data_IF_580046637723
#
_entry.id   IF_580046637723
#
_cell.length_a   1.000
_cell.length_b   1.000
_cell.length_c   1.000
_cell.angle_alpha   90.00
_cell.angle_beta   90.00
_cell.angle_gamma   90.00
#
_symmetry.space_group_name_H-M   'P 1'
#
loop_
_entity.id
_entity.type
_entity.pdbx_description
1 polymer ?
#
# COMPACT_ATOMS: atom_id res chain seq x y z
N UNK A 1 -44.87 -7.38 7.52
CA UNK A 1 -44.49 -7.98 6.83
C UNK A 1 -42.66 -7.86 7.61
N UNK A 2 -42.34 -9.06 7.75
CA UNK A 2 -41.27 -9.32 8.46
C UNK A 2 -39.76 -9.12 7.54
N UNK A 3 -38.53 -8.53 8.62
CA UNK A 3 -37.56 -8.68 8.06
C UNK A 3 -36.62 -9.48 7.97
N UNK A 4 -36.27 -10.15 6.88
CA UNK A 4 -35.22 -11.61 7.07
C UNK A 4 -33.89 -11.37 7.39
N UNK A 5 -33.65 -12.10 8.42
CA UNK A 5 -32.35 -11.97 9.02
C UNK A 5 -30.99 -13.18 8.14
N UNK A 6 -30.11 -12.31 7.76
CA UNK A 6 -29.10 -13.14 7.18
C UNK A 6 -28.36 -13.15 7.76
N UNK A 7 -28.17 -14.44 8.44
CA UNK A 7 -26.88 -15.28 9.03
C UNK A 7 -25.78 -15.56 8.14
N UNK A 8 -24.49 -14.58 8.34
CA UNK A 8 -23.09 -14.73 7.89
C UNK A 8 -22.36 -15.65 9.00
N UNK A 9 -22.49 -16.74 8.60
CA UNK A 9 -21.21 -17.15 9.84
C UNK A 9 -19.94 -17.52 8.87
N UNK A 10 -19.26 -16.74 8.66
CA UNK A 10 -17.66 -16.82 8.07
C UNK A 10 -16.76 -17.82 9.18
N UNK A 11 -16.23 -18.24 8.72
CA UNK A 11 -15.36 -19.23 9.63
C UNK A 11 -13.82 -18.79 10.05
N UNK A 12 -13.71 -18.28 11.00
CA UNK A 12 -12.11 -17.93 11.81
C UNK A 12 -11.62 -19.20 11.33
N UNK A 13 -10.48 -18.84 10.38
CA UNK A 13 -9.39 -20.29 10.14
C UNK A 13 -8.12 -19.02 10.51
N UNK A 14 -8.01 -18.99 12.03
CA UNK A 14 -6.44 -18.95 12.27
C UNK A 14 -5.47 -19.27 11.61
N UNK A 15 -4.91 -19.11 10.81
CA UNK A 15 -3.12 -19.59 10.39
C UNK A 15 -1.97 -18.14 11.00
N UNK A 16 -1.30 -18.55 12.22
CA UNK A 16 -0.92 -17.93 12.49
C UNK A 16 0.89 -18.07 11.49
N UNK A 17 0.57 -16.85 10.70
CA UNK A 17 1.96 -16.31 9.81
C UNK A 17 2.70 -16.01 10.84
N UNK A 18 3.71 -15.97 11.71
CA UNK A 18 4.99 -15.01 11.91
C UNK A 18 5.43 -14.06 10.94
N UNK A 19 5.35 -13.18 10.37
CA UNK A 19 5.87 -12.42 9.37
C UNK A 19 6.96 -12.00 9.83
N UNK A 20 8.66 -12.02 9.61
CA UNK A 20 9.38 -10.99 10.62
C UNK A 20 8.80 -9.69 9.79
N UNK A 21 8.79 -8.89 11.06
CA UNK A 21 8.33 -7.25 11.27
C UNK A 21 9.77 -6.86 10.93
N UNK A 22 10.46 -6.49 9.43
CA UNK A 22 11.40 -5.79 9.09
C UNK A 22 11.14 -4.68 9.55
N UNK A 23 12.17 -4.09 10.31
CA UNK A 23 12.32 -2.46 11.25
C UNK A 23 12.40 -1.59 10.46
N UNK A 24 11.59 -0.37 9.79
CA UNK A 24 11.27 0.39 9.21
C UNK A 24 12.49 1.40 10.09
N UNK A 25 14.19 1.78 9.49
CA UNK A 25 14.86 2.14 9.64
C UNK A 25 14.57 3.55 9.08
N UNK A 26 14.30 4.53 9.76
CA UNK A 26 14.01 6.03 9.67
C UNK A 26 15.53 6.46 9.77
N UNK A 27 16.10 6.96 8.64
CA UNK A 27 17.28 7.56 8.56
C UNK A 27 16.52 8.83 9.06
N UNK A 28 17.65 9.33 10.63
CA UNK A 28 18.52 10.11 11.23
C UNK A 28 19.76 10.73 10.36
N UNK A 29 19.80 11.16 9.70
CA UNK A 29 21.18 11.85 9.38
C UNK A 29 21.31 13.04 10.85
N UNK A 30 22.85 11.95 11.54
CA UNK A 30 23.73 13.04 12.52
C UNK A 30 25.10 12.48 12.33
N UNK A 31 25.59 13.25 12.45
CA UNK A 31 27.05 13.31 11.82
C UNK A 31 27.98 12.78 13.16
N UNK A 32 29.38 11.85 13.34
CA UNK A 32 30.15 11.42 14.41
C UNK A 32 30.61 12.39 14.81
N UNK A 33 30.98 12.53 16.48
CA UNK A 33 31.96 12.92 17.34
C UNK A 33 32.28 11.80 17.98
N UNK A 34 33.31 11.72 18.09
CA UNK A 34 34.17 10.25 18.65
C UNK A 34 34.88 10.77 19.85
N UNK A 35 34.62 10.01 20.97
CA UNK A 35 35.96 10.19 22.12
C UNK A 35 35.48 10.18 23.17
N UNK A 36 35.09 9.25 24.07
CA UNK A 36 35.45 9.43 25.85
C UNK A 36 34.70 8.61 26.55
N UNK A 37 35.14 7.09 27.16
CA UNK A 37 34.44 6.32 28.59
C UNK A 37 35.45 7.64 29.46
N UNK A 38 34.54 7.08 30.85
CA UNK A 38 33.81 5.68 31.50
C UNK A 38 33.24 6.18 32.63
N UNK A 39 32.38 5.06 33.36
CA UNK A 39 31.55 5.18 34.05
C UNK A 39 32.17 5.55 35.83
N UNK A 40 31.02 5.70 36.59
CA UNK A 40 30.92 5.25 37.83
C UNK A 40 30.14 6.05 38.83
N UNK A 41 29.72 6.08 40.11
CA UNK A 41 28.67 6.49 41.08
C UNK A 41 29.22 7.36 42.35
N UNK A 42 28.69 7.48 43.37
CA UNK A 42 27.70 8.58 43.62
C UNK A 42 28.18 9.44 44.89
N UNK A 43 27.01 10.21 45.37
CA UNK A 43 27.06 10.27 47.09
C UNK A 43 26.95 12.30 47.03
N UNK A 44 26.40 12.95 47.89
CA UNK A 44 25.20 12.87 49.20
C UNK A 44 25.16 13.91 49.61
N UNK A 45 24.04 14.10 50.25
CA UNK A 45 23.27 15.26 51.43
C UNK A 45 23.33 16.54 50.82
N UNK A 46 22.08 17.57 51.39
CA UNK A 46 20.72 17.22 52.75
C UNK A 46 20.05 18.80 52.74
N UNK A 47 19.47 18.71 53.34
CA UNK A 47 18.11 20.16 52.94
C UNK A 47 18.17 21.12 53.91
N UNK A 48 17.11 22.12 53.43
CA UNK A 48 16.49 22.80 54.88
C UNK A 48 15.55 24.09 53.90
N UNK A 49 13.99 24.55 54.97
CA UNK A 49 13.24 25.29 54.67
C UNK A 49 13.63 26.79 55.41
N UNK A 50 12.80 28.10 54.96
CA UNK A 50 12.55 29.05 55.25
C UNK A 50 11.57 29.78 54.91
N UNK A 51 10.24 29.91 55.33
CA UNK A 51 9.43 31.02 54.96
C UNK A 51 9.66 32.72 55.58
N UNK A 52 8.66 33.30 55.21
CA UNK A 52 8.66 34.87 55.41
C UNK A 52 7.41 35.31 54.86
N UNK A 53 6.17 35.04 56.08
CA UNK A 53 4.94 36.25 55.40
C UNK A 53 5.31 37.80 55.80
N UNK A 54 5.09 39.03 55.06
CA UNK A 54 4.63 39.87 55.80
C UNK A 54 4.29 40.93 54.80
N UNK A 55 2.86 41.60 55.28
CA UNK A 55 2.49 42.55 54.94
C UNK A 55 2.55 43.52 54.40
N UNK A 56 1.95 44.44 53.37
CA UNK A 56 1.32 46.11 53.06
C UNK A 56 2.05 46.99 53.86
N UNK A 57 2.36 48.30 52.88
CA UNK A 57 2.22 49.68 53.00
C UNK A 57 2.69 50.26 51.67
N UNK A 58 1.39 51.61 51.88
CA UNK A 58 0.90 52.10 51.04
C UNK A 58 1.92 53.30 50.57
N UNK A 59 2.58 53.47 49.47
CA UNK A 59 3.71 55.04 48.91
C UNK A 59 3.06 55.57 47.55
N UNK A 60 2.48 56.53 47.79
CA UNK A 60 2.21 57.67 46.52
C UNK A 60 3.44 58.01 46.30
N UNK A 61 4.05 57.61 44.86
CA UNK A 61 5.01 58.24 44.32
C UNK A 61 4.08 58.91 42.96
N UNK A 62 4.25 59.84 42.36
CA UNK A 62 4.15 60.60 41.13
C UNK A 62 4.94 60.30 39.60
N UNK A 63 3.78 59.16 39.04
CA UNK A 63 4.01 59.20 37.37
C UNK A 63 5.29 59.63 36.72
N UNK A 64 6.33 59.05 36.50
CA UNK A 64 6.83 58.99 35.40
C UNK A 64 6.06 57.97 34.28
N UNK A 65 5.51 58.77 32.87
CA UNK A 65 4.98 57.65 32.46
C UNK A 65 5.49 56.32 31.61
N UNK A 66 5.45 55.07 32.42
CA UNK A 66 5.89 53.97 32.09
C UNK A 66 4.88 53.43 31.71
N UNK A 67 5.36 52.97 30.13
CA UNK A 67 4.23 52.32 28.83
C UNK A 67 4.38 50.95 29.67
N UNK A 68 3.43 50.98 30.41
CA UNK A 68 3.04 49.46 30.61
C UNK A 68 2.61 48.75 29.64
N UNK A 69 3.75 48.17 28.42
CA UNK A 69 2.94 47.28 27.86
C UNK A 69 2.20 46.33 28.14
N UNK A 70 0.92 46.13 27.44
CA UNK A 70 -0.03 45.73 28.20
C UNK A 70 0.52 43.69 28.17
N UNK A 71 0.40 43.11 29.43
CA UNK A 71 1.13 41.92 29.84
C UNK A 71 0.71 40.81 28.59
N UNK A 72 1.15 39.88 28.64
CA UNK A 72 0.78 38.81 27.26
C UNK A 72 -0.03 38.11 28.04
N UNK A 73 -0.95 38.34 28.79
CA UNK A 73 -2.53 38.01 29.19
C UNK A 73 -3.20 38.61 28.20
N UNK A 74 -3.11 39.99 28.60
CA UNK A 74 -3.63 40.63 27.49
C UNK A 74 -4.35 40.51 26.05
N UNK A 75 -3.38 40.43 25.67
CA UNK A 75 -3.13 39.88 24.52
C UNK A 75 -3.48 38.56 24.02
N UNK A 76 -3.64 37.36 24.71
CA UNK A 76 -4.11 36.18 25.18
C UNK A 76 -5.37 36.08 25.32
N UNK A 77 -6.24 37.30 26.19
CA UNK A 77 -7.40 37.56 26.16
C UNK A 77 -8.50 37.85 25.03
N UNK A 78 -7.73 38.81 24.50
CA UNK A 78 -7.81 39.74 23.13
C UNK A 78 -7.98 38.21 21.58
N UNK A 79 -7.28 37.34 22.00
CA UNK A 79 -7.07 36.15 20.96
C UNK A 79 -7.66 35.14 20.88
N UNK A 80 -8.06 35.02 22.30
CA UNK A 80 -8.74 33.61 23.22
C UNK A 80 -10.70 34.14 22.89
N UNK A 81 -10.84 35.39 23.40
CA UNK A 81 -12.22 35.63 22.95
C UNK A 81 -13.18 35.44 22.03
N UNK A 82 -12.27 36.00 20.86
CA UNK A 82 -12.85 36.01 19.36
C UNK A 82 -12.61 34.38 18.65
N UNK A 83 -11.29 33.49 19.36
CA UNK A 83 -10.93 32.49 19.29
C UNK A 83 -12.41 31.11 19.60
N UNK A 84 -12.71 31.46 20.88
CA UNK A 84 -13.88 31.08 21.46
C UNK A 84 -14.96 31.54 20.92
N UNK A 85 -15.49 32.31 20.44
CA UNK A 85 -16.57 32.21 19.73
C UNK A 85 -16.80 31.62 18.21
N UNK A 86 -15.24 32.28 17.75
CA UNK A 86 -15.39 31.39 16.14
C UNK A 86 -15.60 29.61 16.71
N UNK A 87 -15.08 29.20 17.59
CA UNK A 87 -14.98 27.79 18.12
C UNK A 87 -16.57 27.73 18.25
N UNK A 88 -17.27 28.50 18.85
CA UNK A 88 -19.11 27.98 19.29
C UNK A 88 -19.76 28.21 18.15
N UNK A 89 -19.22 29.01 17.17
CA UNK A 89 -20.00 29.35 16.04
C UNK A 89 -19.73 28.06 14.68
N UNK A 90 -18.15 27.43 15.12
CA UNK A 90 -18.52 26.10 14.11
C UNK A 90 -18.92 24.85 14.55
N UNK A 91 -18.83 24.65 16.09
CA UNK A 91 -19.29 23.43 16.41
C UNK A 91 -21.18 23.62 17.11
N UNK A 92 -21.91 24.35 16.63
CA UNK A 92 -23.34 24.50 17.05
C UNK A 92 -24.02 23.19 15.80
N UNK A 93 -24.47 22.94 16.77
CA UNK A 93 -25.67 22.08 15.52
C UNK A 93 -26.60 22.65 14.54
N UNK A 94 -26.81 22.55 13.41
CA UNK A 94 -27.61 22.92 12.81
C UNK A 94 -29.25 22.99 13.07
N UNK A 95 -29.93 24.14 12.53
CA UNK A 95 -31.54 24.29 13.02
C UNK A 95 -32.04 22.96 12.31
N UNK A 96 -31.69 22.29 11.87
CA UNK A 96 -32.61 20.65 11.48
C UNK A 96 -31.89 19.78 12.58
N UNK A 97 -32.72 19.13 13.05
CA UNK A 97 -32.57 17.81 13.86
C UNK A 97 -31.86 16.69 13.79
N UNK A 98 -31.23 16.92 12.25
CA UNK A 98 -30.88 15.68 11.85
C UNK A 98 -29.48 16.26 11.00
N UNK A 99 -29.04 17.57 11.18
CA UNK A 99 -27.92 17.78 10.65
C UNK A 99 -26.94 18.02 11.80
N UNK A 100 -25.80 17.20 11.43
CA UNK A 100 -24.17 16.78 11.49
C UNK A 100 -23.73 18.39 12.14
N UNK A 101 -22.79 18.85 13.28
CA UNK A 101 -22.18 19.86 13.10
C UNK A 101 -20.80 20.13 12.25
N UNK A 102 -20.70 21.20 11.89
CA UNK A 102 -19.27 21.40 10.95
C UNK A 102 -18.18 20.63 11.31
N UNK A 103 -17.80 20.38 12.55
CA UNK A 103 -16.88 19.83 13.12
C UNK A 103 -17.39 17.98 13.07
N UNK A 104 -18.30 17.64 13.40
CA UNK A 104 -18.73 16.61 12.75
C UNK A 104 -18.42 15.74 11.77
N UNK A 105 -18.73 16.73 10.88
CA UNK A 105 -18.76 16.01 9.53
C UNK A 105 -17.14 16.33 8.52
N UNK A 106 -16.44 17.12 9.49
CA UNK A 106 -15.20 17.18 9.58
C UNK A 106 -14.19 15.67 9.62
N UNK A 107 -14.87 15.40 11.31
CA UNK A 107 -14.30 14.30 11.36
C UNK A 107 -15.15 13.08 10.62
N UNK A 108 -15.81 13.18 10.73
CA UNK A 108 -16.19 12.34 9.92
C UNK A 108 -15.86 11.81 8.35
N UNK A 109 -15.30 12.68 7.54
CA UNK A 109 -14.74 12.94 6.24
C UNK A 109 -13.23 12.23 6.70
N UNK A 110 -12.56 12.91 7.75
CA UNK A 110 -11.36 12.54 8.05
C UNK A 110 -11.13 11.09 8.48
N UNK A 111 -12.32 10.75 9.23
CA UNK A 111 -12.31 9.59 9.54
C UNK A 111 -12.79 8.34 8.21
N UNK A 112 -13.47 8.68 7.66
CA UNK A 112 -13.62 7.24 6.03
C UNK A 112 -12.31 7.75 5.34
N UNK A 113 -11.53 8.95 5.24
CA UNK A 113 -10.73 8.89 4.67
C UNK A 113 -9.63 8.01 4.94
N UNK A 114 -9.44 8.09 6.50
CA UNK A 114 -8.57 6.97 6.83
C UNK A 114 -8.86 5.73 6.75
N UNK A 115 -10.30 5.37 7.03
CA UNK A 115 -10.75 4.02 6.62
C UNK A 115 -10.34 3.40 4.95
N UNK A 116 -10.71 4.09 3.74
CA UNK A 116 -10.54 4.07 2.61
C UNK A 116 -8.97 3.89 2.16
N UNK A 117 -8.08 4.60 3.11
CA UNK A 117 -6.60 4.12 3.12
C UNK A 117 -6.40 3.15 3.90
N UNK A 118 -6.90 2.59 4.57
CA UNK A 118 -6.52 1.30 5.27
C UNK A 118 -7.16 0.23 4.30
N UNK A 119 -8.28 0.34 3.68
CA UNK A 119 -8.70 -0.95 3.07
C UNK A 119 -8.01 -0.79 2.00
N UNK A 120 -7.39 0.50 0.92
CA UNK A 120 -6.79 0.48 -0.08
C UNK A 120 -5.48 -0.57 0.36
N UNK A 121 -4.74 0.09 1.40
CA UNK A 121 -3.41 -0.80 2.22
C UNK A 121 -3.84 -2.17 2.71
N UNK A 122 -4.83 -2.32 2.80
CA UNK A 122 -5.32 -4.50 3.43
C UNK A 122 -5.32 -4.74 1.50
N UNK A 123 -6.13 -3.98 0.98
CA UNK A 123 -6.11 -4.72 -0.52
C UNK A 123 -4.60 -5.13 -1.12
N UNK A 124 -4.14 -4.08 -1.02
CA UNK A 124 -2.88 -3.98 -1.35
C UNK A 124 -1.95 -5.26 -1.02
N UNK A 125 -2.04 -5.35 0.61
CA UNK A 125 -1.44 -6.48 1.67
C UNK A 125 -1.92 -8.12 0.96
N UNK A 126 -3.08 -7.57 0.78
CA UNK A 126 -3.97 -9.36 0.08
C UNK A 126 -3.51 -9.50 -1.20
N UNK A 127 -3.80 -8.74 -2.38
CA UNK A 127 -3.09 -8.74 -3.23
C UNK A 127 -2.03 -9.40 -3.28
N UNK A 128 -0.45 -8.75 -2.57
CA UNK A 128 0.78 -9.16 -2.87
C UNK A 128 0.87 -10.38 -1.81
N UNK A 129 0.26 -10.85 -1.18
CA UNK A 129 -0.01 -12.61 -0.42
C UNK A 129 -0.34 -13.54 -1.48
N UNK A 130 -1.58 -13.07 -2.32
CA UNK A 130 -2.26 -13.72 -3.33
C UNK A 130 -1.11 -14.01 -4.30
N UNK A 131 -0.49 -13.22 -4.84
CA UNK A 131 0.45 -13.28 -5.53
C UNK A 131 2.07 -13.84 -5.18
N UNK A 132 2.36 -14.24 -4.04
CA UNK A 132 3.08 -15.08 -3.43
C UNK A 132 2.88 -16.63 -3.43
N UNK A 133 1.44 -16.64 -3.09
CA UNK A 133 1.16 -18.24 -3.06
C UNK A 133 0.93 -18.44 -4.53
N UNK A 134 0.42 -17.66 -5.45
CA UNK A 134 0.24 -18.25 -6.96
C UNK A 134 1.95 -18.64 -7.55
N UNK A 135 2.58 -17.56 -7.36
CA UNK A 135 3.94 -18.10 -7.33
C UNK A 135 5.02 -19.11 -7.15
N UNK A 136 4.57 -19.36 -5.61
CA UNK A 136 4.35 -20.46 -4.89
C UNK A 136 4.40 -21.79 -5.61
N UNK A 137 2.47 -21.66 -6.28
CA UNK A 137 2.73 -22.96 -6.54
C UNK A 137 2.99 -22.77 -8.18
N UNK A 138 3.18 -22.17 -9.26
CA UNK A 138 3.88 -21.69 -10.27
C UNK A 138 5.50 -22.79 -10.00
N UNK A 139 5.82 -21.75 -9.16
CA UNK A 139 7.52 -22.28 -9.10
C UNK A 139 7.50 -24.01 -8.39
N UNK A 140 6.64 -25.05 -7.76
CA UNK A 140 6.37 -26.36 -7.47
C UNK A 140 5.61 -26.76 -8.21
N UNK A 141 5.14 -26.78 -9.43
CA UNK A 141 4.52 -27.32 -10.38
C UNK A 141 5.47 -27.69 -11.55
N UNK A 142 5.76 -29.04 -11.50
CA UNK A 142 6.75 -29.88 -12.65
C UNK A 142 6.34 -29.01 -14.18
N UNK A 143 7.12 -28.63 -14.69
CA UNK A 143 7.51 -28.26 -16.25
C UNK A 143 6.96 -29.44 -16.61
N UNK A 144 5.64 -29.37 -17.45
CA UNK A 144 4.86 -30.20 -19.02
C UNK A 144 6.70 -30.70 -19.70
N UNK A 145 6.72 -32.24 -19.33
CA UNK A 145 7.84 -32.74 -20.73
C UNK A 145 6.96 -32.94 -21.99
N UNK A 146 6.05 -32.41 -22.34
CA UNK A 146 5.18 -32.70 -23.63
C UNK A 146 5.85 -31.12 -24.45
N UNK A 147 6.05 -31.22 -25.58
CA UNK A 147 6.59 -29.74 -26.64
C UNK A 147 4.76 -29.92 -26.88
N UNK A 148 4.54 -28.44 -27.15
CA UNK A 148 2.89 -28.23 -27.26
C UNK A 148 2.88 -27.90 -28.79
N UNK A 149 1.95 -28.90 -29.35
CA UNK A 149 1.70 -28.96 -30.45
C UNK A 149 0.20 -28.71 -30.67
N UNK A 150 -0.03 -27.57 -31.95
CA UNK A 150 -1.12 -27.04 -32.30
C UNK A 150 -2.21 -28.73 -32.82
N UNK A 151 -1.64 -29.45 -33.43
CA UNK A 151 -2.42 -30.85 -33.90
C UNK A 151 -1.73 -31.68 -34.03
N UNK A 152 -1.58 -32.24 -32.53
CA UNK A 152 -0.48 -33.69 -32.02
C UNK A 152 -1.24 -35.27 -32.96
N UNK A 153 -2.87 -35.08 -33.07
CA UNK A 153 -3.07 -36.21 -33.84
C UNK A 153 -2.67 -36.31 -35.47
N UNK A 154 -2.79 -35.15 -36.21
CA UNK A 154 -2.17 -35.16 -37.81
C UNK A 154 -0.96 -35.75 -37.76
N UNK A 155 0.05 -36.05 -36.70
CA UNK A 155 1.51 -36.97 -37.29
C UNK A 155 0.84 -38.50 -37.28
N UNK A 156 0.15 -39.12 -36.83
CA UNK A 156 -0.35 -40.32 -36.50
C UNK A 156 -1.37 -40.56 -37.81
N UNK A 157 -1.92 -39.07 -38.71
CA UNK A 157 -2.67 -39.76 -39.78
C UNK A 157 -2.41 -40.48 -40.80
N UNK A 158 -2.64 -41.29 -41.81
CA UNK A 158 -2.12 -42.16 -42.81
C UNK A 158 -3.19 -41.98 -43.62
N UNK A 159 -3.27 -42.67 -44.65
CA UNK A 159 -3.90 -43.24 -45.79
C UNK A 159 -4.62 -44.29 -45.02
N UNK A 160 -5.86 -44.81 -44.91
CA UNK A 160 -6.47 -45.47 -44.87
C UNK A 160 -6.24 -47.30 -45.47
N UNK A 161 -5.34 -47.45 -46.69
CA UNK A 161 -5.16 -48.09 -47.90
C UNK A 161 -3.85 -48.22 -47.96
N UNK A 162 -2.92 -49.53 -48.39
CA UNK A 162 -1.85 -49.48 -48.53
C UNK A 162 -0.64 -49.37 -47.95
N UNK A 163 -0.46 -48.76 -46.67
CA UNK A 163 0.88 -48.77 -46.09
C UNK A 163 0.96 -49.94 -45.20
N UNK A 164 2.56 -49.88 -46.42
CA UNK A 164 2.93 -51.59 -45.26
C UNK A 164 3.94 -51.51 -44.06
N UNK A 165 3.64 -52.36 -43.35
CA UNK A 165 4.26 -52.22 -41.96
C UNK A 165 5.54 -52.07 -41.90
N UNK A 166 6.08 -50.86 -41.38
CA UNK A 166 7.09 -50.30 -40.61
C UNK A 166 7.53 -49.13 -41.57
N UNK A 167 6.88 -48.47 -42.45
CA UNK A 167 7.23 -47.19 -43.11
C UNK A 167 6.31 -46.15 -42.38
N UNK A 168 7.13 -45.88 -40.90
CA UNK A 168 6.38 -44.35 -40.02
C UNK A 168 7.92 -44.07 -40.61
N UNK A 169 7.03 -42.28 -40.89
CA UNK A 169 8.02 -40.96 -41.20
C UNK A 169 8.98 -41.23 -39.79
N UNK A 170 10.28 -40.76 -40.13
CA UNK A 170 11.51 -40.34 -39.18
C UNK A 170 10.60 -39.21 -38.41
N UNK A 171 10.11 -39.04 -37.31
CA UNK A 171 9.83 -38.05 -36.79
C UNK A 171 11.11 -36.86 -36.02
N UNK A 172 12.11 -37.56 -35.95
CA UNK A 172 13.10 -36.90 -35.51
C UNK A 172 13.21 -35.23 -35.07
N UNK A 173 13.69 -34.94 -36.69
CA UNK A 173 13.30 -33.56 -37.61
C UNK A 173 12.13 -33.15 -36.79
N UNK A 174 10.85 -32.87 -36.58
CA UNK A 174 9.70 -32.43 -36.36
C UNK A 174 9.47 -32.64 -34.89
N UNK A 175 10.37 -33.19 -34.08
CA UNK A 175 10.66 -33.00 -32.74
C UNK A 175 11.98 -32.46 -32.42
N UNK A 176 13.00 -32.13 -33.04
CA UNK A 176 13.58 -31.43 -33.24
C UNK A 176 13.49 -29.71 -33.02
N UNK A 177 12.54 -29.78 -34.25
CA UNK A 177 11.77 -28.40 -35.18
C UNK A 177 11.10 -27.72 -33.81
N UNK A 178 10.14 -28.63 -32.84
CA UNK A 178 9.38 -27.99 -32.12
C UNK A 178 9.87 -27.80 -30.83
N UNK A 179 11.09 -28.74 -30.15
CA UNK A 179 11.55 -28.24 -28.70
C UNK A 179 12.78 -26.52 -29.14
N UNK A 180 13.25 -26.47 -30.72
CA UNK A 180 13.60 -25.62 -30.58
C UNK A 180 12.89 -24.52 -30.57
N UNK A 181 12.16 -23.98 -31.02
CA UNK A 181 10.66 -22.96 -31.23
C UNK A 181 10.27 -23.13 -29.72
N UNK A 182 9.82 -24.39 -29.73
CA UNK A 182 9.63 -24.15 -27.40
C UNK A 182 11.14 -23.74 -27.06
N UNK A 183 12.19 -23.74 -27.23
CA UNK A 183 13.50 -22.84 -26.35
C UNK A 183 13.51 -21.71 -26.77
N UNK A 184 13.16 -21.45 -28.01
CA UNK A 184 13.23 -19.38 -28.30
C UNK A 184 12.18 -19.07 -27.90
N UNK A 185 10.70 -19.49 -27.81
CA UNK A 185 9.42 -19.24 -27.17
C UNK A 185 9.89 -18.83 -25.28
N UNK A 186 10.58 -19.60 -24.56
CA UNK A 186 11.27 -19.39 -23.64
C UNK A 186 12.10 -18.41 -23.53
N UNK A 187 12.89 -18.66 -24.13
CA UNK A 187 14.19 -17.48 -24.55
C UNK A 187 13.64 -15.98 -24.34
N UNK A 188 12.52 -15.86 -25.50
CA UNK A 188 12.03 -14.47 -25.90
C UNK A 188 11.12 -13.77 -24.35
N UNK A 189 10.27 -14.85 -24.26
CA UNK A 189 9.52 -14.36 -22.63
C UNK A 189 10.32 -14.09 -21.74
N UNK A 190 11.78 -14.78 -21.18
CA UNK A 190 12.68 -14.40 -20.26
C UNK A 190 13.50 -13.12 -21.00
N UNK A 191 13.75 -13.09 -22.47
CA UNK A 191 14.01 -11.51 -22.68
C UNK A 191 13.16 -10.68 -22.38
N UNK A 192 11.36 -10.63 -22.61
CA UNK A 192 10.91 -10.08 -22.64
C UNK A 192 10.96 -9.59 -21.15
N UNK A 193 10.66 -10.73 -19.89
CA UNK A 193 10.55 -10.68 -18.79
C UNK A 193 11.89 -9.24 -18.19
N UNK A 194 12.90 -9.86 -18.69
CA UNK A 194 13.99 -8.71 -18.46
C UNK A 194 13.87 -7.51 -18.69
N UNK A 195 13.63 -7.04 -19.74
CA UNK A 195 13.29 -5.63 -20.85
C UNK A 195 11.94 -5.01 -20.25
N UNK A 196 11.27 -6.14 -19.67
CA UNK A 196 9.63 -5.49 -19.27
C UNK A 196 8.76 -4.76 -20.05
N UNK A 197 9.05 -6.00 -21.38
CA UNK A 197 7.93 -5.82 -22.33
C UNK A 197 7.17 -6.74 -22.90
N UNK A 198 6.85 -7.51 -21.85
CA UNK A 198 5.60 -8.38 -21.74
C UNK A 198 4.70 -7.82 -22.71
N UNK A 199 3.72 -8.86 -23.43
CA UNK A 199 2.81 -8.54 -24.31
C UNK A 199 1.47 -7.71 -23.35
N UNK A 200 1.32 -8.70 -22.24
CA UNK A 200 0.50 -7.96 -21.45
C UNK A 200 0.35 -6.40 -20.49
N UNK A 201 1.87 -6.44 -20.76
CA UNK A 201 2.02 -4.79 -20.15
C UNK A 201 2.01 -3.72 -21.03
N UNK A 202 1.91 -4.52 -22.24
CA UNK A 202 1.96 -3.09 -23.61
C UNK A 202 0.40 -2.42 -23.27
N UNK A 203 0.04 -1.15 -23.07
CA UNK A 203 -1.22 -0.27 -23.17
C UNK A 203 -1.57 -0.53 -24.37
N UNK A 204 -3.01 -0.96 -24.11
CA UNK A 204 -3.85 -1.43 -25.46
C UNK A 204 -4.13 -0.03 -26.35
N UNK A 205 -3.32 -0.41 -27.37
CA UNK A 205 -3.75 0.21 -28.78
C UNK A 205 -4.59 0.41 -29.31
N UNK A 206 -5.87 0.87 -29.02
CA UNK A 206 -7.18 0.64 -29.94
C UNK A 206 -6.68 1.31 -31.79
N UNK A 207 -5.73 2.09 -31.62
CA UNK A 207 -5.92 2.05 -33.35
C UNK A 207 -5.16 0.84 -33.89
N UNK A 208 -4.07 -0.11 -33.24
CA UNK A 208 -3.67 -0.89 -33.89
C UNK A 208 -4.56 -2.10 -33.95
N UNK A 209 -5.52 -2.07 -32.71
CA UNK A 209 -5.99 -3.40 -33.13
C UNK A 209 -7.38 -2.63 -34.21
N UNK A 210 -7.99 -1.71 -34.19
CA UNK A 210 -8.73 -1.33 -35.51
C UNK A 210 -7.86 -1.39 -36.82
N UNK A 211 -7.04 -1.58 -37.01
CA UNK A 211 -6.14 -1.62 -38.10
C UNK A 211 -6.04 -3.29 -38.27
N UNK A 212 -5.67 -3.67 -37.50
CA UNK A 212 -5.74 -5.36 -37.44
C UNK A 212 -6.93 -5.93 -37.61
N UNK A 213 -8.10 -5.34 -37.93
CA UNK A 213 -9.49 -5.66 -37.60
C UNK A 213 -9.68 -5.61 -39.24
N UNK A 214 -9.42 -4.07 -39.84
CA UNK A 214 -10.00 -3.88 -41.12
C UNK A 214 -9.13 -4.63 -42.46
N UNK A 215 -7.57 -5.51 -42.01
CA UNK A 215 -6.76 -6.32 -43.03
C UNK A 215 -7.31 -6.98 -43.14
N UNK A 216 -8.04 -6.94 -44.45
CA UNK A 216 -8.78 -7.99 -45.30
C UNK A 216 -7.38 -9.33 -45.25
N UNK A 217 -7.23 -10.68 -45.15
CA UNK A 217 -6.34 -11.83 -45.24
C UNK A 217 -5.62 -11.72 -46.68
N UNK A 218 -5.70 -10.91 -47.61
CA UNK A 218 -4.88 -10.69 -48.80
C UNK A 218 -3.65 -9.78 -49.30
N UNK A 219 -3.38 -9.43 -48.73
CA UNK A 219 -2.02 -8.20 -48.31
C UNK A 219 -0.35 -9.19 -48.18
N UNK A 220 0.09 -10.19 -48.53
CA UNK A 220 1.08 -10.86 -48.36
C UNK A 220 1.63 -10.84 -49.70
#
# INVERSE_FOLDING_TARGET
>A
MQPLRRTALAAARTSRFTLSRQPRRFAHDEPPKTAGSPSELPHSAKPTEHGSEHHHEHAHEHAAPVNESFGVSFWLAIGFVPAAWALWTVTRPGENPNEKSYLTNLIDEYTERQEKWAAIADLHTRALEQAGTDRRLFNSAKPFEYVDMKMPEMIGVHSPYNVPAGIQVNLDHVIEKYRREAYEKTELQLEQQRTGTLPVDKPFDREEYVRSRIRRPTDV
#
